data_IF_088221185196
#
_entry.id   IF_088221185196
#
_cell.length_a   1.000
_cell.length_b   1.000
_cell.length_c   1.000
_cell.angle_alpha   90.00
_cell.angle_beta   90.00
_cell.angle_gamma   90.00
#
_symmetry.space_group_name_H-M   'P 1'
#
loop_
_entity.id
_entity.type
_entity.pdbx_description
1 polymer ?
#
# COMPACT_ATOMS: atom_id res chain seq x y z
N UNK A 1 -3.86 8.03 -4.31
CA UNK A 1 -3.67 9.34 -3.50
C UNK A 1 -1.95 9.86 -4.01
N UNK A 2 -0.93 9.12 -3.60
CA UNK A 2 0.57 9.47 -4.00
C UNK A 2 0.47 9.60 -4.80
N UNK A 3 0.56 8.71 -5.85
CA UNK A 3 0.97 9.33 -7.52
C UNK A 3 0.45 10.88 -7.73
N UNK A 4 -0.70 11.39 -7.16
CA UNK A 4 -1.37 12.51 -7.28
C UNK A 4 -0.53 13.45 -7.00
N UNK A 5 -0.25 13.43 -5.57
CA UNK A 5 0.44 13.86 -5.11
C UNK A 5 1.79 14.40 -5.29
N UNK A 6 2.84 13.29 -6.00
CA UNK A 6 3.99 13.56 -6.72
C UNK A 6 3.44 14.57 -7.91
N UNK A 7 2.78 14.13 -8.57
CA UNK A 7 2.91 14.93 -9.76
C UNK A 7 2.03 16.39 -9.71
N UNK A 8 1.54 16.53 -8.59
CA UNK A 8 1.34 17.72 -8.29
C UNK A 8 2.42 18.85 -7.78
N UNK A 9 3.30 18.53 -6.50
CA UNK A 9 4.61 18.70 -6.54
C UNK A 9 5.45 18.96 -7.38
N UNK A 10 5.43 18.25 -8.82
CA UNK A 10 6.26 18.18 -10.15
C UNK A 10 5.27 19.47 -10.77
N UNK A 11 4.28 19.79 -11.13
CA UNK A 11 3.64 20.83 -11.77
C UNK A 11 4.04 21.82 -10.94
N UNK A 12 3.75 21.76 -9.95
CA UNK A 12 4.35 23.03 -8.72
C UNK A 12 5.90 23.42 -8.85
N UNK A 13 6.55 22.77 -8.85
CA UNK A 13 8.00 23.03 -9.61
C UNK A 13 8.23 23.35 -10.84
N UNK A 14 7.40 22.95 -12.34
CA UNK A 14 7.63 23.54 -13.51
C UNK A 14 7.12 24.41 -13.82
N UNK A 15 5.70 25.13 -12.93
CA UNK A 15 5.08 26.32 -13.31
C UNK A 15 6.60 27.56 -12.77
N UNK A 16 7.43 27.24 -12.29
CA UNK A 16 8.37 28.29 -11.55
C UNK A 16 9.92 28.57 -12.43
N UNK A 17 9.47 27.28 -13.64
CA UNK A 17 10.41 27.08 -15.08
C UNK A 17 10.04 27.80 -16.03
N UNK A 18 8.81 27.57 -16.43
CA UNK A 18 7.83 27.71 -17.32
C UNK A 18 6.73 28.38 -16.98
N UNK A 19 6.28 29.55 -18.27
CA UNK A 19 5.26 30.78 -18.33
C UNK A 19 4.04 30.25 -18.86
N UNK A 20 3.25 29.08 -18.99
CA UNK A 20 2.18 28.57 -19.22
C UNK A 20 2.06 27.21 -18.72
N UNK A 21 0.79 27.27 -17.88
CA UNK A 21 0.37 25.70 -17.41
C UNK A 21 0.08 24.61 -17.98
N UNK A 22 0.10 24.69 -19.04
CA UNK A 22 0.06 23.41 -19.96
C UNK A 22 1.47 22.96 -20.43
N UNK A 23 2.27 24.15 -20.19
CA UNK A 23 4.18 23.53 -20.43
C UNK A 23 4.59 22.92 -19.25
N UNK A 24 4.28 23.31 -18.15
CA UNK A 24 4.22 22.76 -16.81
C UNK A 24 3.64 21.53 -16.31
N UNK A 25 2.03 21.26 -17.08
CA UNK A 25 1.67 20.16 -16.87
C UNK A 25 2.71 19.08 -17.69
N UNK A 26 2.68 19.83 -19.08
CA UNK A 26 3.84 18.78 -20.04
C UNK A 26 4.68 18.10 -19.01
N UNK A 27 5.97 19.12 -18.64
CA UNK A 27 6.87 18.36 -17.80
C UNK A 27 7.01 17.36 -16.75
N UNK A 28 6.23 17.88 -15.85
CA UNK A 28 5.35 17.61 -14.99
C UNK A 28 5.13 15.84 -15.13
N UNK A 29 3.94 15.47 -16.09
CA UNK A 29 3.97 14.38 -16.36
C UNK A 29 5.10 13.61 -17.18
N UNK A 30 5.90 14.16 -18.12
CA UNK A 30 7.19 13.76 -18.50
C UNK A 30 8.25 13.54 -17.78
N UNK A 31 8.12 14.12 -16.56
CA UNK A 31 9.26 14.11 -15.24
C UNK A 31 8.81 12.53 -14.51
N UNK A 32 7.17 12.51 -14.62
CA UNK A 32 6.89 11.69 -13.25
C UNK A 32 5.88 10.50 -14.19
N UNK A 33 5.97 10.53 -14.93
CA UNK A 33 4.91 9.11 -16.34
C UNK A 33 6.52 7.90 -15.54
N UNK A 34 7.71 8.01 -15.66
CA UNK A 34 8.34 6.90 -15.99
C UNK A 34 8.92 6.80 -13.95
N UNK A 35 8.19 7.04 -12.94
CA UNK A 35 8.84 6.92 -11.91
C UNK A 35 7.75 6.36 -11.53
N UNK A 36 5.79 6.52 -12.04
CA UNK A 36 4.80 6.20 -11.39
C UNK A 36 4.48 5.09 -12.11
N UNK A 37 4.95 4.84 -13.58
CA UNK A 37 4.58 3.63 -14.43
C UNK A 37 5.58 2.55 -13.71
N UNK A 38 6.93 2.78 -13.48
CA UNK A 38 8.08 2.18 -12.63
C UNK A 38 7.26 1.13 -11.03
N UNK A 39 6.46 2.25 -10.47
CA UNK A 39 6.12 1.64 -8.97
C UNK A 39 4.85 0.91 -9.12
N UNK A 40 4.01 1.47 -9.88
CA UNK A 40 2.79 0.98 -10.22
C UNK A 40 2.63 -0.34 -10.76
N UNK A 41 3.63 -0.97 -11.78
CA UNK A 41 3.86 -2.15 -12.16
C UNK A 41 4.75 -2.84 -11.22
N UNK A 42 5.33 -2.42 -10.57
CA UNK A 42 5.92 -3.25 -8.99
C UNK A 42 4.78 -3.60 -8.52
N UNK A 43 3.55 -2.62 -8.15
CA UNK A 43 2.76 -3.45 -7.07
C UNK A 43 1.63 -3.80 -7.67
N UNK A 44 1.52 -4.04 -9.14
CA UNK A 44 0.56 -4.71 -9.99
C UNK A 44 1.17 -6.25 -10.00
N UNK A 45 2.64 -6.28 -9.89
CA UNK A 45 3.26 -7.29 -10.21
C UNK A 45 2.90 -8.04 -8.67
N UNK A 46 3.27 -7.50 -7.51
CA UNK A 46 3.09 -8.29 -6.25
C UNK A 46 1.63 -8.80 -5.50
N UNK A 47 0.35 -7.58 -6.11
CA UNK A 47 -0.95 -8.27 -6.07
C UNK A 47 -1.05 -9.61 -7.28
N UNK A 48 -0.36 -9.80 -7.93
CA UNK A 48 -0.73 -10.90 -9.05
C UNK A 48 0.21 -11.93 -8.36
N UNK A 49 1.47 -11.66 -7.82
CA UNK A 49 1.98 -12.99 -6.89
C UNK A 49 0.91 -13.69 -6.23
N UNK A 50 -0.45 -12.86 -5.63
CA UNK A 50 -0.78 -13.72 -4.52
C UNK A 50 -1.70 -14.39 -5.55
N UNK A 51 -1.96 -14.37 -7.28
CA UNK A 51 -2.88 -15.09 -7.75
C UNK A 51 -2.26 -16.49 -7.58
N UNK A 52 -0.86 -16.91 -7.45
CA UNK A 52 -0.17 -18.06 -7.50
C UNK A 52 -0.58 -18.48 -6.16
N UNK A 53 -1.00 -18.24 -5.07
CA UNK A 53 -1.82 -18.87 -3.55
C UNK A 53 -2.81 -20.15 -4.01
N UNK A 54 -2.73 -20.73 -3.23
CA UNK A 54 -4.32 -21.77 -3.83
C UNK A 54 -5.43 -21.64 -3.15
N UNK A 55 -5.45 -20.66 -2.18
CA UNK A 55 -6.46 -20.16 -1.64
C UNK A 55 -7.50 -19.31 -2.80
N UNK A 56 -8.37 -19.70 -3.11
CA UNK A 56 -9.38 -18.50 -3.95
C UNK A 56 -9.12 -17.21 -3.34
N UNK A 57 -9.28 -16.75 -1.97
CA UNK A 57 -9.08 -15.87 -1.62
C UNK A 57 -7.86 -14.52 -2.24
N UNK A 58 -6.92 -15.56 -2.06
CA UNK A 58 -5.75 -14.98 -2.56
C UNK A 58 -5.67 -14.28 -3.99
N UNK A 59 -6.26 -14.98 -5.24
CA UNK A 59 -6.67 -15.18 -6.17
C UNK A 59 -7.95 -13.66 -6.40
N UNK A 60 -8.63 -13.52 -5.64
CA UNK A 60 -9.90 -12.22 -5.79
C UNK A 60 -9.33 -11.19 -5.53
N UNK A 61 -8.85 -11.60 -4.61
CA UNK A 61 -7.90 -10.17 -3.79
C UNK A 61 -6.64 -9.11 -4.26
N UNK A 62 -6.28 -10.91 -5.26
CA UNK A 62 -4.71 -10.14 -6.12
C UNK A 62 -4.98 -9.22 -7.12
N UNK A 63 -6.25 -9.90 -7.86
CA UNK A 63 -6.68 -9.21 -9.81
C UNK A 63 -8.08 -8.10 -9.13
N UNK A 64 -8.36 -7.85 -7.45
CA UNK A 64 -9.02 -7.16 -7.53
C UNK A 64 -8.18 -5.60 -7.43
N UNK A 65 -7.26 -5.65 -6.60
CA UNK A 65 -6.34 -4.80 -5.86
C UNK A 65 -4.92 -4.29 -6.95
N UNK A 66 -5.13 -5.42 -7.83
CA UNK A 66 -3.84 -5.13 -9.37
C UNK A 66 -4.88 -4.27 -10.42
N UNK A 67 -6.38 -4.52 -10.49
CA UNK A 67 -6.91 -3.37 -11.97
C UNK A 67 -7.40 -2.44 -10.33
N UNK A 68 -7.33 -1.80 -9.59
CA UNK A 68 -7.71 -1.01 -8.50
C UNK A 68 -6.00 0.17 -8.92
N UNK A 69 -5.12 -0.51 -8.89
CA UNK A 69 -3.67 0.17 -8.99
C UNK A 69 -3.73 0.43 -10.78
N UNK A 70 -3.89 -0.21 -11.59
CA UNK A 70 -3.51 0.30 -12.82
C UNK A 70 -4.80 1.39 -13.22
N UNK A 71 -6.22 1.17 -12.63
CA UNK A 71 -7.33 2.56 -13.09
C UNK A 71 -6.86 3.70 -12.45
N UNK A 72 -5.96 3.14 -11.15
CA UNK A 72 -6.09 4.51 -10.40
C UNK A 72 -4.57 5.36 -11.04
N UNK A 73 -3.72 4.47 -11.62
CA UNK A 73 -2.74 5.23 -12.41
C UNK A 73 -2.90 5.77 -13.72
N UNK A 74 -4.03 5.10 -14.28
CA UNK A 74 -4.43 5.76 -15.36
C UNK A 74 -5.04 6.90 -15.37
N UNK A 75 -6.21 6.83 -14.03
CA UNK A 75 -6.94 8.40 -13.60
C UNK A 75 -5.47 9.22 -13.24
N UNK A 76 -4.55 8.98 -12.54
CA UNK A 76 -3.21 10.50 -12.68
C UNK A 76 -2.99 10.65 -13.38
N UNK A 77 -2.99 9.85 -14.54
CA UNK A 77 -2.18 10.41 -15.60
C UNK A 77 -2.57 11.26 -16.40
N UNK A 78 -4.13 10.47 -16.55
CA UNK A 78 -5.45 11.55 -17.65
C UNK A 78 -5.99 12.68 -16.92
N UNK A 79 -7.21 11.56 -16.02
CA UNK A 79 -8.51 12.80 -15.42
C UNK A 79 -7.70 14.25 -14.12
N UNK A 80 -6.27 13.55 -13.78
CA UNK A 80 -5.87 14.64 -12.72
C UNK A 80 -5.46 15.49 -13.60
N UNK A 81 -4.18 15.65 -13.99
CA UNK A 81 -4.16 17.11 -14.90
C UNK A 81 -5.17 17.93 -15.72
N UNK A 82 -6.04 16.99 -16.29
CA UNK A 82 -7.03 17.55 -16.99
C UNK A 82 -8.07 18.59 -15.73
N UNK A 83 -7.95 18.17 -14.45
CA UNK A 83 -8.66 18.84 -12.98
C UNK A 83 -7.98 20.07 -12.81
N UNK A 84 -6.63 19.44 -12.72
CA UNK A 84 -5.27 20.67 -12.25
C UNK A 84 -5.46 21.51 -13.26
N UNK A 85 -5.30 21.91 -13.72
CA UNK A 85 -5.66 22.71 -15.57
C UNK A 85 -6.74 23.44 -15.29
N UNK A 86 -7.81 23.38 -15.47
CA UNK A 86 -9.42 23.84 -15.25
C UNK A 86 -9.38 23.93 -13.50
N UNK A 87 -9.09 23.81 -12.36
CA UNK A 87 -9.06 24.06 -11.50
C UNK A 87 -7.59 24.80 -10.54
N UNK A 88 -6.66 25.33 -11.59
CA UNK A 88 -5.25 26.09 -11.49
C UNK A 88 -5.61 27.18 -10.33
N UNK A 89 -6.52 28.31 -10.85
CA UNK A 89 -6.73 29.34 -10.46
C UNK A 89 -7.23 29.04 -8.77
N UNK A 90 -8.67 27.98 -8.57
CA UNK A 90 -9.25 27.79 -7.45
C UNK A 90 -8.17 27.06 -6.02
N UNK A 91 -6.96 26.13 -6.97
CA UNK A 91 -6.28 25.15 -5.44
C UNK A 91 -5.42 26.28 -5.41
N UNK A 92 -4.29 27.30 -6.29
CA UNK A 92 -3.67 28.32 -5.70
C UNK A 92 -4.29 29.44 -5.02
N UNK A 93 -5.07 29.79 -5.31
CA UNK A 93 -6.26 30.95 -4.22
C UNK A 93 -6.24 30.08 -2.94
N UNK A 94 -6.77 29.00 -3.20
CA UNK A 94 -7.14 28.59 -1.79
C UNK A 94 -5.98 27.94 -0.82
N UNK A 95 -4.72 28.05 -1.67
CA UNK A 95 -3.21 27.72 -1.01
C UNK A 95 -2.81 28.17 0.09
N UNK A 96 -3.07 27.65 1.42
CA UNK A 96 -2.36 28.30 2.58
C UNK A 96 -0.80 27.48 2.83
N UNK A 97 -0.39 28.32 3.90
CA UNK A 97 0.74 28.29 4.59
C UNK A 97 0.69 26.75 4.72
N UNK A 98 1.72 26.06 4.52
CA UNK A 98 1.84 24.30 5.27
C UNK A 98 1.92 24.56 6.79
N UNK A 99 0.97 23.79 7.36
CA UNK A 99 0.65 23.59 8.84
C UNK A 99 1.83 22.45 9.39
N UNK A 100 2.28 21.68 8.21
CA UNK A 100 3.48 20.97 9.07
C UNK A 100 5.23 21.65 8.40
N UNK A 101 5.70 22.30 9.79
CA UNK A 101 7.15 22.96 9.37
C UNK A 101 7.78 22.39 8.29
N UNK A 102 8.90 22.48 7.98
CA UNK A 102 9.67 22.25 7.28
C UNK A 102 11.16 21.04 7.82
N UNK A 103 10.95 19.91 7.84
CA UNK A 103 11.52 18.70 8.56
C UNK A 103 13.30 18.90 8.07
N UNK A 104 13.90 20.08 8.19
CA UNK A 104 14.75 20.53 7.74
C UNK A 104 15.84 19.98 8.78
N UNK A 105 16.00 19.72 9.94
CA UNK A 105 16.57 18.96 11.38
C UNK A 105 16.53 17.83 11.16
N UNK A 106 15.24 16.91 10.68
CA UNK A 106 15.46 15.49 10.51
C UNK A 106 16.04 14.93 9.22
N UNK A 107 16.06 16.02 8.12
CA UNK A 107 16.74 15.72 6.91
C UNK A 107 18.45 15.77 6.93
N UNK A 108 18.99 17.10 7.93
CA UNK A 108 20.29 17.14 8.49
C UNK A 108 20.33 15.90 9.56
N UNK A 109 19.91 15.71 10.49
CA UNK A 109 20.55 14.19 11.02
C UNK A 109 20.49 13.05 10.21
N UNK A 110 19.59 12.59 9.31
CA UNK A 110 19.26 11.74 8.71
C UNK A 110 21.01 11.41 7.65
N UNK A 111 20.97 12.71 6.94
CA UNK A 111 22.04 12.90 5.96
C UNK A 111 23.46 12.52 7.06
N UNK A 112 23.39 13.09 8.09
CA UNK A 112 24.55 13.20 9.15
C UNK A 112 24.91 12.16 9.44
N UNK A 113 24.05 11.03 9.71
CA UNK A 113 24.05 10.07 10.47
C UNK A 113 23.72 8.63 9.54
N UNK A 114 23.71 8.52 8.35
CA UNK A 114 23.11 7.44 7.38
C UNK A 114 24.20 6.43 7.62
N UNK A 115 25.30 6.37 8.19
CA UNK A 115 25.94 4.96 8.27
C UNK A 115 25.95 4.32 9.48
N UNK A 116 25.13 5.53 10.76
CA UNK A 116 24.82 4.69 11.72
C UNK A 116 23.26 4.17 11.70
N UNK A 117 22.19 4.68 10.86
CA UNK A 117 21.10 4.30 10.80
C UNK A 117 21.07 2.89 9.80
N UNK A 118 22.09 3.05 8.92
CA UNK A 118 22.10 1.86 7.88
C UNK A 118 22.37 0.71 9.08
N UNK A 119 23.93 1.20 9.59
CA UNK A 119 23.99 -0.28 11.00
C UNK A 119 22.78 -0.72 11.58
N UNK A 120 22.17 0.42 12.35
CA UNK A 120 20.75 0.31 12.88
C UNK A 120 19.94 -0.88 12.22
N UNK A 121 19.75 -0.42 11.30
CA UNK A 121 18.65 -1.47 10.12
C UNK A 121 18.82 -2.67 10.16
N UNK A 122 20.41 -3.09 10.05
CA UNK A 122 20.66 -3.82 9.52
C UNK A 122 20.40 -4.95 11.12
N UNK A 123 20.74 -4.37 11.81
CA UNK A 123 20.76 -5.20 13.39
C UNK A 123 19.67 -5.29 13.44
N UNK A 124 18.37 -4.59 13.46
CA UNK A 124 17.13 -4.95 13.38
C UNK A 124 16.78 -5.80 12.21
N UNK A 125 17.21 -5.69 11.26
CA UNK A 125 16.57 -6.77 10.40
C UNK A 125 16.87 -8.20 10.41
N UNK A 126 18.02 -8.18 11.19
CA UNK A 126 18.23 -9.98 11.53
C UNK A 126 17.50 -10.50 12.76
N UNK A 127 17.04 -9.60 13.66
CA UNK A 127 15.84 -10.73 14.74
C UNK A 127 15.22 -10.45 14.04
N UNK A 128 14.17 -9.50 13.25
CA UNK A 128 12.72 -9.43 12.20
C UNK A 128 13.14 -10.95 11.35
N UNK A 129 13.95 -11.07 10.61
CA UNK A 129 14.26 -11.93 10.09
C UNK A 129 14.22 -13.63 10.75
N UNK A 130 14.78 -13.66 11.20
CA UNK A 130 14.74 -14.49 12.58
C UNK A 130 13.35 -14.77 12.96
N UNK A 131 13.03 -14.18 13.40
CA UNK A 131 11.25 -13.84 14.19
C UNK A 131 10.05 -14.22 12.94
N UNK A 132 10.51 -13.67 11.76
CA UNK A 132 9.35 -13.99 10.50
C UNK A 132 9.75 -15.68 10.35
N UNK A 133 11.02 -16.09 10.66
CA UNK A 133 11.07 -17.34 9.96
C UNK A 133 10.70 -18.73 11.04
N UNK A 134 10.47 -18.00 12.14
CA UNK A 134 10.00 -18.92 13.27
C UNK A 134 8.07 -18.40 13.64
N UNK A 135 7.41 -17.57 12.84
CA UNK A 135 5.99 -17.29 12.93
C UNK A 135 5.35 -18.50 12.56
N UNK A 136 4.34 -19.22 13.41
CA UNK A 136 3.60 -20.33 13.08
C UNK A 136 2.30 -19.36 12.63
N UNK A 137 2.00 -19.84 11.48
CA UNK A 137 0.87 -19.72 11.17
C UNK A 137 -0.41 -20.12 11.55
N UNK A 138 -0.86 -19.59 12.56
CA UNK A 138 -2.38 -20.53 12.54
C UNK A 138 -3.50 -19.81 11.99
N UNK A 139 -4.18 -20.65 11.11
CA UNK A 139 -5.51 -20.46 10.65
C UNK A 139 -6.38 -20.82 11.75
N UNK A 140 -6.57 -19.90 12.51
CA UNK A 140 -7.47 -20.16 13.35
C UNK A 140 -8.78 -18.66 13.99
N UNK A 141 -9.41 -18.87 12.61
CA UNK A 141 -10.75 -17.54 12.93
C UNK A 141 -11.20 -17.36 14.01
N UNK A 142 -11.37 -18.31 14.83
CA UNK A 142 -11.73 -18.36 15.94
C UNK A 142 -10.96 -17.22 17.35
N UNK A 143 -9.97 -17.26 16.82
CA UNK A 143 -9.13 -16.76 18.17
C UNK A 143 -9.28 -15.47 17.98
N UNK A 144 -9.61 -14.73 16.86
CA UNK A 144 -9.66 -13.13 16.53
C UNK A 144 -10.87 -12.82 17.14
N UNK A 145 -11.84 -13.66 17.29
CA UNK A 145 -13.20 -13.33 17.60
C UNK A 145 -13.31 -12.72 19.60
N UNK A 146 -13.99 -12.00 19.59
CA UNK A 146 -14.11 -11.80 21.05
C UNK A 146 -14.87 -13.37 21.87
N UNK A 147 -14.06 -13.67 23.07
CA UNK A 147 -13.98 -14.52 23.04
C UNK A 147 -15.47 -14.50 24.05
N UNK A 148 -16.31 -13.92 24.72
CA UNK A 148 -17.33 -13.66 24.79
C UNK A 148 -18.80 -14.09 24.30
N UNK A 149 -18.18 -14.25 22.89
CA UNK A 149 -19.41 -14.30 21.97
C UNK A 149 -20.07 -15.58 22.31
N UNK A 150 -21.01 -15.81 22.18
CA UNK A 150 -22.22 -17.61 22.37
C UNK A 150 -21.68 -18.27 21.34
N UNK A 151 -21.46 -18.04 20.42
CA UNK A 151 -20.71 -19.10 19.29
C UNK A 151 -19.30 -19.65 19.23
N UNK A 152 -18.49 -19.05 20.24
CA UNK A 152 -17.10 -19.07 20.65
C UNK A 152 -17.25 -19.69 22.22
N UNK A 153 -17.97 -19.58 23.18
CA UNK A 153 -17.90 -20.11 24.40
C UNK A 153 -19.05 -21.57 24.01
N UNK A 154 -19.64 -21.88 23.20
CA UNK A 154 -20.33 -22.91 22.73
C UNK A 154 -19.78 -24.01 22.00
N UNK A 155 -18.82 -23.09 21.06
CA UNK A 155 -17.85 -23.50 20.58
C UNK A 155 -16.37 -24.10 21.69
N UNK A 156 -15.80 -23.49 22.18
CA UNK A 156 -15.26 -23.68 23.18
C UNK A 156 -15.61 -24.70 24.16
N UNK A 157 -16.51 -24.96 25.04
CA UNK A 157 -17.30 -26.28 25.56
C UNK A 157 -17.88 -27.25 24.76
N UNK A 158 -17.95 -27.33 23.57
CA UNK A 158 -18.19 -28.78 22.64
C UNK A 158 -16.85 -29.38 22.57
N UNK A 159 -15.50 -28.57 22.07
CA UNK A 159 -13.83 -28.83 22.42
C UNK A 159 -13.69 -29.56 23.38
N UNK A 160 -14.28 -29.30 24.94
CA UNK A 160 -13.78 -29.06 26.27
C UNK A 160 -14.43 -30.33 26.35
N UNK A 161 -15.59 -30.48 26.30
CA UNK A 161 -16.38 -32.18 26.47
C UNK A 161 -16.65 -33.17 25.62
N UNK A 162 -16.55 -32.62 24.31
CA UNK A 162 -16.50 -33.90 23.21
C UNK A 162 -15.25 -34.13 22.11
N UNK A 163 -14.42 -33.30 22.57
CA UNK A 163 -12.60 -33.65 22.10
C UNK A 163 -13.22 -33.05 20.50
N UNK A 164 -14.60 -32.23 19.91
CA UNK A 164 -14.56 -32.24 18.78
C UNK A 164 -13.98 -30.77 18.54
N UNK A 165 -13.12 -30.96 17.21
CA UNK A 165 -11.87 -29.63 16.49
C UNK A 165 -13.25 -28.98 15.53
N UNK A 166 -13.80 -27.51 15.95
CA UNK A 166 -14.38 -26.87 15.26
C UNK A 166 -14.30 -26.52 13.84
N UNK A 167 -12.82 -27.22 13.40
CA UNK A 167 -12.57 -27.11 11.71
C UNK A 167 -13.10 -28.61 11.59
N UNK A 168 -14.12 -29.20 10.78
CA UNK A 168 -14.28 -30.11 9.86
C UNK A 168 -13.48 -29.92 8.61
N UNK A 169 -12.44 -30.85 8.48
CA UNK A 169 -12.13 -31.00 7.32
C UNK A 169 -12.38 -32.23 6.28
N UNK A 170 -13.27 -31.44 5.86
CA UNK A 170 -13.94 -32.40 4.63
C UNK A 170 -12.60 -33.00 2.96
N UNK A 171 -12.97 -34.17 3.46
CA UNK A 171 -11.32 -34.51 2.49
C UNK A 171 -12.60 -35.14 1.51
N UNK A 172 -12.82 -34.71 0.34
CA UNK A 172 -13.07 -34.73 -1.03
C UNK A 172 -12.55 -35.28 -1.63
N UNK A 173 -13.41 -36.74 -2.02
CA UNK A 173 -12.14 -37.09 -3.06
C UNK A 173 -12.24 -36.74 -4.25
N UNK A 174 -10.75 -36.51 -5.50
CA UNK A 174 -10.58 -35.79 -6.57
C UNK A 174 -11.51 -36.03 -7.66
N UNK A 175 -12.46 -37.19 -7.38
CA UNK A 175 -12.93 -37.96 -8.73
C UNK A 175 -15.00 -38.37 -8.66
N UNK A 176 -14.70 -36.69 -8.34
CA UNK A 176 -16.23 -36.68 -8.45
C UNK A 176 -16.53 -35.48 -9.27
#
# INVERSE_FOLDING_TARGET
TDFSIFLYHKYEQAKLKVKTNDEAMTLAIGDTLVSIAGSSLTTIAGFLALCTMQLTLGSDIGIVMAKGVFIGVLSTVTIFPAFLLVFDKLVFKTKHKPIIPSFNVVKNFVVKHYKIILLVALVIAYPAYYGNAHVKSYYNLTKDLPQDLKSCVANSELSDEFDLVASQVILVNKDI
#
